data_IF_758086702732
#
_entry.id   IF_758086702732
#
_cell.length_a   1.000
_cell.length_b   1.000
_cell.length_c   1.000
_cell.angle_alpha   90.00
_cell.angle_beta   90.00
_cell.angle_gamma   90.00
#
_symmetry.space_group_name_H-M   'P 1'
#
loop_
_entity.id
_entity.type
_entity.pdbx_description
1 polymer ?
#
# COMPACT_ATOMS: atom_id res chain seq x y z
N UNK A 1 -8.09 2.75 33.42
CA UNK A 1 -7.43 1.11 32.28
C UNK A 1 -6.11 1.64 32.47
N UNK A 2 -5.34 0.80 32.29
CA UNK A 2 -4.11 0.46 32.43
C UNK A 2 -3.82 0.96 31.09
N UNK A 3 -2.63 2.28 31.11
CA UNK A 3 -2.17 2.84 30.02
C UNK A 3 -0.87 2.25 29.65
N UNK A 4 -0.54 2.04 27.69
CA UNK A 4 0.17 1.84 27.23
C UNK A 4 1.89 2.83 27.89
N UNK A 5 2.75 1.98 28.79
CA UNK A 5 3.87 2.92 28.73
C UNK A 5 4.51 3.97 27.30
N UNK A 6 4.75 4.99 27.50
CA UNK A 6 6.29 5.20 27.21
C UNK A 6 7.12 5.44 26.90
N UNK A 7 7.62 4.08 25.75
CA UNK A 7 8.65 3.59 25.23
C UNK A 7 9.11 4.63 24.36
N UNK A 8 10.71 4.65 24.25
CA UNK A 8 11.31 5.72 22.99
C UNK A 8 11.40 4.78 21.90
N UNK A 9 11.24 3.42 21.80
CA UNK A 9 11.09 2.65 20.88
C UNK A 9 9.94 2.39 19.94
N UNK A 10 8.55 3.17 21.03
CA UNK A 10 7.13 3.15 19.95
C UNK A 10 6.70 4.11 20.78
N UNK A 11 6.57 4.86 19.61
CA UNK A 11 5.63 6.09 19.78
C UNK A 11 4.49 6.20 18.87
N UNK A 12 3.23 5.51 19.60
CA UNK A 12 2.31 5.46 18.18
C UNK A 12 1.27 7.01 18.33
N UNK A 13 0.90 7.14 17.21
CA UNK A 13 0.14 9.04 16.45
C UNK A 13 -1.09 8.49 18.00
N UNK A 14 -1.12 9.61 18.31
CA UNK A 14 -2.19 9.90 19.17
C UNK A 14 -3.74 9.57 19.23
N UNK A 15 -4.46 8.83 17.86
CA UNK A 15 -5.31 7.83 17.30
C UNK A 15 -4.65 6.80 17.32
N UNK A 16 -3.72 6.14 16.96
CA UNK A 16 -3.48 5.24 17.06
C UNK A 16 -3.23 4.68 18.82
N UNK A 17 -2.30 5.17 19.47
CA UNK A 17 -2.75 5.54 21.04
C UNK A 17 -3.58 4.81 21.97
N UNK A 18 -4.73 5.47 21.59
CA UNK A 18 -6.45 5.64 21.97
C UNK A 18 -7.36 4.65 21.31
N UNK A 19 -6.47 4.03 20.33
CA UNK A 19 -7.04 2.77 19.75
C UNK A 19 -6.65 1.40 20.50
N UNK A 20 -5.05 1.13 20.56
CA UNK A 20 -4.40 0.64 21.28
C UNK A 20 -4.70 0.84 22.75
N UNK A 21 -4.88 1.39 22.90
CA UNK A 21 -5.33 1.72 25.53
C UNK A 21 -7.34 1.36 25.64
N UNK A 22 -7.98 1.20 24.15
CA UNK A 22 -9.12 0.75 23.81
C UNK A 22 -9.59 -0.80 23.71
N UNK A 23 -8.21 -1.61 23.61
CA UNK A 23 -8.71 -2.70 23.74
C UNK A 23 -8.64 -3.72 24.88
N UNK A 24 -9.75 -3.98 24.67
CA UNK A 24 -10.01 -5.46 26.18
C UNK A 24 -8.98 -6.23 26.32
N UNK A 25 -8.39 -6.88 25.18
CA UNK A 25 -7.45 -7.97 25.33
C UNK A 25 -6.32 -7.16 25.19
N UNK A 26 -5.72 -6.26 25.07
CA UNK A 26 -4.44 -5.37 24.96
C UNK A 26 -3.98 -5.09 24.21
N UNK A 27 -2.84 -4.22 24.34
CA UNK A 27 -2.01 -3.67 23.00
C UNK A 27 -1.60 -4.80 22.19
N UNK A 28 -0.94 -5.66 22.47
CA UNK A 28 -0.49 -6.88 21.75
C UNK A 28 -1.62 -7.65 20.42
N UNK A 29 -2.57 -7.65 21.34
CA UNK A 29 -3.68 -8.12 20.45
C UNK A 29 -4.77 -7.54 19.46
N UNK A 30 -4.52 -6.35 19.81
CA UNK A 30 -5.09 -5.11 19.06
C UNK A 30 -3.96 -5.10 17.70
N UNK A 31 -2.54 -5.16 18.06
CA UNK A 31 -1.54 -4.87 17.00
C UNK A 31 -1.44 -5.86 15.99
N UNK A 32 -1.54 -7.63 16.54
CA UNK A 32 -2.00 -8.81 15.87
C UNK A 32 -3.16 -8.25 14.24
N UNK A 33 -4.42 -8.24 15.54
CA UNK A 33 -5.51 -7.82 15.00
C UNK A 33 -5.44 -6.52 13.98
N UNK A 34 -4.94 -5.62 13.88
CA UNK A 34 -4.77 -4.29 12.67
C UNK A 34 -3.94 -4.83 11.76
N UNK A 35 -2.86 -6.10 11.76
CA UNK A 35 -1.63 -6.72 10.83
C UNK A 35 -2.82 -7.97 10.05
N UNK A 36 -3.43 -8.28 10.87
CA UNK A 36 -4.29 -9.58 10.02
C UNK A 36 -5.09 -9.17 9.14
N UNK A 37 -6.06 -7.84 9.09
CA UNK A 37 -6.83 -6.90 8.70
C UNK A 37 -5.88 -5.98 7.63
N UNK A 38 -5.06 -5.79 7.62
CA UNK A 38 -3.99 -5.03 6.42
C UNK A 38 -3.70 -6.29 5.57
N UNK A 39 -3.27 -7.29 6.03
CA UNK A 39 -2.63 -8.87 5.17
C UNK A 39 -4.00 -8.72 4.13
N UNK A 40 -4.84 -9.24 5.30
CA UNK A 40 -6.79 -9.48 4.40
C UNK A 40 -6.74 -8.41 3.36
N UNK A 41 -6.58 -7.46 3.65
CA UNK A 41 -6.82 -6.33 2.52
C UNK A 41 -5.42 -6.22 1.32
N UNK A 42 -4.45 -6.21 1.64
CA UNK A 42 -3.70 -6.39 0.44
C UNK A 42 -4.39 -7.66 -0.01
N UNK A 43 -4.15 -8.92 0.30
CA UNK A 43 -4.19 -10.16 -0.49
C UNK A 43 -5.84 -9.67 -1.38
N UNK A 44 -6.40 -9.13 -0.99
CA UNK A 44 -8.10 -9.35 -1.53
C UNK A 44 -8.24 -8.01 -2.25
N UNK A 45 -7.73 -6.95 -2.12
CA UNK A 45 -7.92 -5.50 -3.18
C UNK A 45 -6.50 -5.45 -3.78
N UNK A 46 -5.81 -5.96 -4.19
CA UNK A 46 -4.54 -5.60 -5.36
C UNK A 46 -4.61 -6.58 -6.22
N UNK A 47 -4.62 -5.99 -7.37
CA UNK A 47 -4.87 -5.76 -8.68
C UNK A 47 -4.47 -7.00 -9.05
N UNK A 48 -4.93 -7.79 -10.15
CA UNK A 48 -3.96 -8.90 -10.54
C UNK A 48 -3.19 -8.23 -11.50
N UNK A 49 -1.99 -8.64 -11.40
CA UNK A 49 -0.99 -7.72 -12.68
C UNK A 49 -0.07 -9.54 -12.60
N UNK A 50 0.32 -9.61 -14.14
CA UNK A 50 1.14 -10.68 -14.61
C UNK A 50 2.62 -10.42 -13.79
N UNK A 51 3.68 -10.97 -13.81
CA UNK A 51 4.81 -10.72 -13.69
C UNK A 51 5.71 -9.56 -14.05
N UNK A 52 5.80 -9.47 -15.38
CA UNK A 52 6.07 -8.38 -16.25
C UNK A 52 5.27 -6.96 -15.86
N UNK A 53 4.33 -7.07 -15.56
CA UNK A 53 3.53 -5.94 -15.18
C UNK A 53 3.95 -5.51 -13.41
N UNK A 54 4.42 -6.43 -12.95
CA UNK A 54 4.74 -6.19 -10.99
C UNK A 54 6.32 -5.65 -11.28
N UNK A 55 6.95 -6.25 -12.24
CA UNK A 55 8.12 -5.59 -12.88
C UNK A 55 8.39 -4.12 -13.03
N UNK A 56 7.75 -3.92 -14.04
CA UNK A 56 7.27 -2.79 -14.32
C UNK A 56 7.21 -1.63 -13.69
N UNK A 57 6.17 -1.55 -12.56
CA UNK A 57 5.62 -1.19 -11.65
C UNK A 57 6.50 -1.42 -10.45
N UNK A 58 7.23 -1.59 -10.74
CA UNK A 58 8.17 -2.26 -9.48
C UNK A 58 9.82 -1.15 -10.52
N UNK A 59 9.90 -1.28 -11.33
CA UNK A 59 11.03 -0.55 -11.57
C UNK A 59 10.40 1.54 -11.56
N UNK A 60 9.08 1.74 -12.17
CA UNK A 60 8.78 2.62 -11.90
C UNK A 60 8.83 3.34 -10.64
N UNK A 61 8.45 2.44 -9.27
CA UNK A 61 8.27 3.10 -8.01
C UNK A 61 9.69 2.63 -7.34
N UNK A 62 10.61 2.30 -8.10
CA UNK A 62 11.92 2.21 -7.84
C UNK A 62 12.52 3.82 -7.32
N UNK A 63 13.26 3.98 -5.70
CA UNK A 63 13.92 5.04 -5.59
C UNK A 63 12.53 6.03 -5.11
N UNK A 64 11.11 6.01 -5.36
CA UNK A 64 10.73 6.90 -5.39
C UNK A 64 9.89 6.74 -3.71
N UNK A 65 9.81 7.84 -3.02
CA UNK A 65 8.79 7.88 -1.93
C UNK A 65 7.19 7.64 -2.18
N UNK A 66 6.73 6.48 -1.47
CA UNK A 66 5.44 6.47 -1.89
C UNK A 66 4.53 6.58 -0.48
N UNK A 67 3.89 7.99 -0.99
CA UNK A 67 2.75 8.42 -0.26
C UNK A 67 1.53 8.52 -0.88
N UNK A 68 0.30 8.84 -0.05
CA UNK A 68 -1.05 8.77 -0.51
C UNK A 68 -1.69 9.65 -2.18
N UNK A 69 -0.43 10.59 -1.97
CA UNK A 69 -0.13 11.39 -3.41
C UNK A 69 -0.09 10.97 -4.43
N UNK A 70 1.26 10.27 -4.35
CA UNK A 70 1.61 8.95 -5.24
C UNK A 70 0.66 8.49 -5.97
N UNK A 71 0.38 7.50 -4.63
CA UNK A 71 -0.69 6.65 -4.89
C UNK A 71 -1.97 7.07 -5.61
N UNK A 72 -2.60 7.80 -5.50
CA UNK A 72 -3.82 9.33 -6.53
C UNK A 72 -3.32 8.98 -7.58
N UNK A 73 -2.13 9.76 -8.30
CA UNK A 73 -1.33 9.46 -9.21
C UNK A 73 -0.65 8.48 -10.10
N UNK A 74 -0.98 7.76 -9.27
CA UNK A 74 -0.02 6.00 -10.50
C UNK A 74 -0.39 6.10 -11.48
N UNK A 75 -1.54 6.59 -11.91
CA UNK A 75 -1.99 6.58 -13.22
C UNK A 75 -0.87 7.24 -14.48
N UNK A 76 -0.91 8.67 -13.70
CA UNK A 76 0.37 9.40 -14.09
C UNK A 76 1.81 9.22 -14.80
N UNK A 77 2.11 8.72 -13.09
CA UNK A 77 3.33 7.90 -13.02
C UNK A 77 4.17 6.82 -14.72
N UNK A 78 2.55 6.37 -14.77
CA UNK A 78 2.26 5.30 -15.77
C UNK A 78 2.75 5.39 -17.24
N UNK A 79 1.71 6.43 -17.21
CA UNK A 79 1.63 6.98 -18.45
C UNK A 79 2.96 7.47 -19.19
N UNK A 80 3.57 8.29 -17.74
CA UNK A 80 4.77 9.52 -18.09
C UNK A 80 6.21 7.97 -18.21
N UNK A 81 5.80 7.11 -17.77
CA UNK A 81 7.17 6.13 -18.27
C UNK A 81 7.94 5.97 -19.52
N UNK A 82 9.28 6.04 -19.44
CA UNK A 82 9.53 5.93 -20.92
C UNK A 82 9.22 4.33 -21.80
N UNK A 83 8.44 3.17 -20.95
CA UNK A 83 8.08 1.98 -21.47
C UNK A 83 6.40 1.97 -22.24
N UNK A 84 5.83 3.35 -21.10
CA UNK A 84 4.46 3.84 -21.84
C UNK A 84 4.96 4.28 -23.14
N UNK A 85 5.59 5.08 -23.25
CA UNK A 85 5.71 6.21 -24.25
C UNK A 85 6.46 5.40 -25.57
N UNK A 86 7.18 4.39 -25.50
CA UNK A 86 7.57 3.63 -26.08
C UNK A 86 6.50 2.46 -26.87
N UNK A 87 5.28 2.57 -26.29
CA UNK A 87 4.62 2.42 -26.72
C UNK A 87 4.01 0.79 -26.10
N UNK A 88 5.17 0.42 -25.42
CA UNK A 88 4.88 -1.03 -24.64
C UNK A 88 3.90 -1.86 -24.33
N UNK A 89 3.25 -2.71 -24.62
CA UNK A 89 1.94 -3.39 -24.85
C UNK A 89 1.65 -3.53 -23.22
N UNK A 90 2.79 -4.01 -22.29
CA UNK A 90 2.88 -4.05 -21.11
C UNK A 90 2.52 -3.14 -20.15
N UNK A 91 3.33 -1.50 -20.40
CA UNK A 91 3.07 -0.90 -20.00
C UNK A 91 1.64 -0.15 -20.50
N UNK A 92 1.08 -0.51 -21.42
CA UNK A 92 -0.69 0.16 -21.66
C UNK A 92 -1.50 -1.14 -20.77
N UNK A 93 -1.62 -2.02 -20.77
CA UNK A 93 -2.08 -2.95 -19.96
C UNK A 93 -1.77 -2.54 -18.48
N UNK A 94 -0.77 -2.47 -18.34
CA UNK A 94 -0.50 -1.94 -16.49
C UNK A 94 -1.56 -0.49 -16.35
N UNK A 95 -1.83 0.32 -17.23
CA UNK A 95 -1.86 1.60 -17.31
C UNK A 95 -3.26 1.35 -17.32
N UNK A 96 -4.00 0.66 -18.06
CA UNK A 96 -5.65 0.07 -18.36
C UNK A 96 -6.37 -0.56 -16.91
N UNK A 97 -5.33 -1.46 -16.09
CA UNK A 97 -5.75 -1.93 -14.91
C UNK A 97 -5.49 -0.75 -13.82
N UNK A 98 -4.68 -0.02 -13.80
CA UNK A 98 -4.53 0.94 -13.08
C UNK A 98 -5.73 2.07 -13.29
N UNK A 99 -5.93 2.80 -14.19
CA UNK A 99 -6.67 3.74 -14.22
C UNK A 99 -8.05 3.39 -13.96
N UNK A 100 -8.62 1.88 -14.28
CA UNK A 100 -9.76 1.47 -13.50
C UNK A 100 -10.06 1.20 -12.14
N UNK A 101 -8.93 1.34 -11.45
CA UNK A 101 -9.24 0.94 -10.04
C UNK A 101 -9.55 2.04 -9.33
N UNK A 102 -9.77 1.63 -7.79
CA UNK A 102 -10.22 2.48 -7.04
C UNK A 102 -9.06 2.66 -6.48
N UNK A 103 -8.65 3.88 -5.13
CA UNK A 103 -7.61 4.28 -4.44
C UNK A 103 -7.13 2.97 -3.27
N UNK A 104 -7.95 2.30 -2.20
CA UNK A 104 -7.81 1.01 -1.92
C UNK A 104 -7.39 -0.57 -2.53
N UNK A 105 -7.67 -0.05 -4.08
CA UNK A 105 -6.74 -1.40 -4.66
C UNK A 105 -5.84 -0.38 -5.21
N UNK A 106 -5.30 0.42 -5.82
CA UNK A 106 -4.04 1.00 -5.87
C UNK A 106 -3.11 1.04 -4.33
N UNK A 107 -3.21 1.23 -4.05
CA UNK A 107 -2.42 1.25 -2.29
C UNK A 107 -2.29 -0.27 -2.11
N UNK A 108 -3.63 -1.24 -2.29
CA UNK A 108 -3.40 -2.48 -1.94
C UNK A 108 -2.23 -3.16 -2.98
N UNK A 109 -1.86 -2.48 -3.82
CA UNK A 109 -0.91 -3.16 -5.07
C UNK A 109 0.36 -2.76 -4.97
N UNK A 110 0.31 -1.75 -4.59
CA UNK A 110 1.47 -0.81 -4.28
C UNK A 110 2.48 -1.83 -3.19
N UNK A 111 1.46 -1.82 -1.91
CA UNK A 111 1.64 -2.56 -0.44
C UNK A 111 2.27 -4.15 -0.88
N UNK A 112 1.63 -5.07 -2.08
CA UNK A 112 1.75 -6.39 -1.80
C UNK A 112 3.15 -5.99 -2.77
N UNK A 113 3.45 -5.52 -3.63
CA UNK A 113 5.00 -5.25 -4.10
C UNK A 113 6.20 -4.77 -3.62
N UNK A 114 5.96 -3.98 -2.71
CA UNK A 114 7.29 -3.68 -1.56
C UNK A 114 7.31 -4.66 -0.71
N UNK A 115 6.63 -5.71 -0.15
CA UNK A 115 6.91 -7.01 0.58
C UNK A 115 8.20 -7.81 -0.21
#
# INVERSE_FOLDING_TARGET
>A
MKQISRNPSFTPSPQLRNDLNSNQNGVTARLNQIWDRYEYIIRTQSLELSIDEIHLLNSILNGTFIDPVLIDNLYSEIIDSDEYLAGNEIAKSLADKVKSANYMQLLATVERIKK
#
